data_IF_139003067819
#
_entry.id   IF_139003067819
#
_cell.length_a   1.000
_cell.length_b   1.000
_cell.length_c   1.000
_cell.angle_alpha   90.00
_cell.angle_beta   90.00
_cell.angle_gamma   90.00
#
_symmetry.space_group_name_H-M   'P 1'
#
loop_
_entity.id
_entity.type
_entity.pdbx_description
1 polymer ?
#
# COMPACT_ATOMS: atom_id res chain seq x y z
N UNK A 1 23.24 -4.56 13.12
CA UNK A 1 22.21 -5.39 13.37
C UNK A 1 20.64 -4.74 13.65
N UNK A 2 19.92 -5.39 12.15
CA UNK A 2 18.38 -5.06 12.77
C UNK A 2 17.74 -5.47 13.47
N UNK A 3 16.77 -4.87 14.51
CA UNK A 3 15.81 -5.21 15.65
C UNK A 3 14.56 -5.27 15.11
N UNK A 4 13.83 -6.54 15.26
CA UNK A 4 12.30 -6.56 14.69
C UNK A 4 11.77 -6.76 16.05
N UNK A 5 10.55 -6.04 16.04
CA UNK A 5 10.10 -5.72 17.35
C UNK A 5 8.14 -5.91 17.31
N UNK A 6 7.68 -6.90 17.64
CA UNK A 6 5.59 -6.61 17.59
C UNK A 6 5.18 -5.99 19.10
N UNK A 7 4.33 -5.34 18.55
CA UNK A 7 3.59 -4.76 19.30
C UNK A 7 2.42 -4.63 19.22
N UNK A 8 1.07 -4.73 20.38
CA UNK A 8 -0.28 -4.48 19.99
C UNK A 8 -0.14 -2.57 20.41
N UNK A 9 -1.12 -2.71 19.63
CA UNK A 9 -1.23 -0.98 19.72
C UNK A 9 -2.82 -0.58 19.94
N UNK A 10 -3.04 0.41 20.74
CA UNK A 10 -4.82 0.65 21.63
C UNK A 10 -5.06 2.13 20.96
N UNK A 11 -5.18 2.75 19.68
CA UNK A 11 -5.15 3.66 19.02
C UNK A 11 -6.65 4.47 19.61
N UNK A 12 -6.37 5.81 19.61
CA UNK A 12 -7.53 6.49 20.39
C UNK A 12 -8.56 6.39 18.79
N UNK A 13 -9.66 6.91 19.23
CA UNK A 13 -10.63 7.07 18.27
C UNK A 13 -10.15 7.48 17.08
N UNK A 14 -9.50 8.82 17.12
CA UNK A 14 -8.88 9.76 15.96
C UNK A 14 -7.87 8.80 15.57
N UNK A 15 -7.53 8.16 15.69
CA UNK A 15 -6.11 7.48 15.57
C UNK A 15 -6.89 6.23 14.37
N UNK A 16 -7.79 5.48 14.89
CA UNK A 16 -8.68 4.51 14.55
C UNK A 16 -9.13 5.30 13.01
N UNK A 17 -9.62 6.20 13.27
CA UNK A 17 -10.19 6.92 12.02
C UNK A 17 -9.26 7.25 10.98
N UNK A 18 -8.08 7.64 11.24
CA UNK A 18 -7.29 8.10 10.53
C UNK A 18 -6.62 6.59 9.35
N UNK A 19 -5.94 5.73 10.67
CA UNK A 19 -6.06 4.54 10.34
C UNK A 19 -6.81 3.69 9.37
N UNK A 20 -8.03 4.29 9.53
CA UNK A 20 -9.12 3.61 8.48
C UNK A 20 -9.25 4.21 7.82
N UNK A 21 -9.23 5.15 6.97
CA UNK A 21 -8.64 6.14 5.85
C UNK A 21 -8.05 5.74 5.12
N UNK A 22 -6.23 5.68 6.22
CA UNK A 22 -5.17 4.96 5.29
C UNK A 22 -5.05 3.57 4.94
N UNK A 23 -5.74 3.01 5.34
CA UNK A 23 -6.03 1.26 4.94
C UNK A 23 -6.83 1.58 3.82
N UNK A 24 -7.76 2.63 3.92
CA UNK A 24 -9.08 2.73 2.80
C UNK A 24 -7.59 3.32 1.45
N UNK A 25 -7.19 3.89 1.31
CA UNK A 25 -6.33 4.81 0.43
C UNK A 25 -5.52 3.49 -0.02
N UNK A 26 -4.48 3.40 0.69
CA UNK A 26 -3.84 2.04 0.49
C UNK A 26 -4.37 0.99 -0.21
N UNK A 27 -5.77 0.58 0.16
CA UNK A 27 -6.08 -0.49 -0.49
C UNK A 27 -7.21 -0.37 -2.17
N UNK A 28 -7.31 0.79 -2.18
CA UNK A 28 -7.85 1.69 -3.67
C UNK A 28 -6.95 1.75 -4.44
N UNK A 29 -5.71 2.29 -4.10
CA UNK A 29 -4.21 2.17 -4.97
C UNK A 29 -3.99 1.06 -5.62
N UNK A 30 -3.86 0.18 -4.13
CA UNK A 30 -3.51 -1.35 -4.52
C UNK A 30 -4.26 -2.34 -5.58
N UNK A 31 -5.64 -1.92 -5.37
CA UNK A 31 -6.66 -2.51 -6.34
C UNK A 31 -6.48 -1.77 -7.94
N UNK A 32 -6.44 -0.81 -7.64
CA UNK A 32 -6.60 0.55 -9.01
C UNK A 32 -5.31 -0.08 -10.19
N UNK A 33 -3.84 -0.41 -9.11
CA UNK A 33 -2.55 -0.51 -10.36
C UNK A 33 -3.01 -2.26 -10.53
N UNK A 34 -3.27 -2.90 -9.72
CA UNK A 34 -3.22 -4.58 -9.79
C UNK A 34 -4.48 -4.51 -11.10
N UNK A 35 -4.99 -3.62 -10.96
CA UNK A 35 -6.30 -3.97 -12.52
C UNK A 35 -5.56 -3.69 -13.82
N UNK A 36 -4.68 -2.81 -13.65
CA UNK A 36 -3.83 -2.25 -14.82
C UNK A 36 -2.70 -3.07 -15.31
N UNK A 37 -2.50 -3.30 -13.95
CA UNK A 37 -0.84 -4.77 -14.25
C UNK A 37 -1.50 -6.16 -14.84
N UNK A 38 -2.90 -6.28 -14.02
CA UNK A 38 -3.98 -7.36 -15.24
C UNK A 38 -3.60 -7.82 -16.33
N UNK A 39 -4.36 -5.84 -16.86
CA UNK A 39 -4.86 -5.75 -18.16
C UNK A 39 -3.35 -5.77 -19.15
N UNK A 40 -1.98 -4.88 -18.53
CA UNK A 40 -1.16 -4.71 -19.46
C UNK A 40 -0.54 -6.49 -19.19
N UNK A 41 -0.61 -7.38 -18.56
CA UNK A 41 -0.12 -8.66 -18.70
C UNK A 41 -0.74 -9.79 -19.91
N UNK A 42 -2.24 -9.26 -19.65
CA UNK A 42 -2.83 -10.09 -21.04
C UNK A 42 -2.57 -9.66 -22.27
N UNK A 43 -2.23 -8.14 -22.45
CA UNK A 43 -1.61 -7.45 -23.57
C UNK A 43 -0.24 -8.19 -24.04
N UNK A 44 0.45 -7.90 -23.32
CA UNK A 44 2.43 -8.07 -23.27
C UNK A 44 2.54 -8.99 -22.27
N UNK A 45 2.17 -10.14 -22.29
CA UNK A 45 3.10 -11.16 -20.85
C UNK A 45 3.97 -10.27 -19.71
N UNK A 46 4.11 -8.96 -19.83
CA UNK A 46 4.84 -8.23 -19.24
C UNK A 46 3.98 -7.48 -17.71
N UNK A 47 5.01 -7.21 -16.99
CA UNK A 47 4.02 -6.17 -15.39
C UNK A 47 4.44 -5.27 -15.75
N UNK A 48 3.74 -4.19 -14.89
CA UNK A 48 4.09 -2.67 -14.82
C UNK A 48 5.56 -2.05 -14.17
N UNK A 49 6.21 -1.46 -14.58
CA UNK A 49 7.35 -1.72 -13.48
C UNK A 49 6.81 -0.63 -11.73
N UNK A 50 7.88 -0.73 -11.12
CA UNK A 50 7.38 0.08 -10.04
C UNK A 50 7.65 1.85 -10.37
N UNK A 51 8.38 2.06 -10.98
CA UNK A 51 8.53 3.72 -11.52
C UNK A 51 7.26 4.21 -12.42
N UNK A 52 6.89 3.32 -12.81
CA UNK A 52 5.37 3.41 -13.69
C UNK A 52 4.08 3.29 -12.72
N UNK A 53 3.75 2.46 -11.76
CA UNK A 53 3.15 2.75 -11.04
C UNK A 53 3.16 3.61 -10.35
N UNK A 54 4.18 4.09 -9.86
CA UNK A 54 4.50 5.81 -8.48
C UNK A 54 3.88 6.81 -9.42
N UNK A 55 4.43 6.89 -10.69
CA UNK A 55 3.87 7.59 -11.74
C UNK A 55 2.37 7.97 -11.91
N UNK A 56 1.39 7.13 -11.30
CA UNK A 56 0.54 7.24 -11.72
C UNK A 56 -0.41 8.19 -10.47
N UNK A 57 0.93 8.20 -9.59
CA UNK A 57 0.04 8.81 -8.15
C UNK A 57 -0.45 10.29 -8.29
N UNK A 58 0.38 11.03 -9.42
CA UNK A 58 0.32 12.70 -9.55
C UNK A 58 -1.07 13.03 -10.03
N UNK A 59 -1.22 12.16 -10.98
CA UNK A 59 -3.19 12.14 -11.83
C UNK A 59 -4.18 11.78 -10.25
N UNK A 60 -4.38 10.83 -10.15
CA UNK A 60 -4.75 10.04 -8.95
C UNK A 60 -5.40 11.29 -7.82
N UNK A 61 -4.24 12.16 -7.59
CA UNK A 61 -4.16 12.73 -6.41
C UNK A 61 -5.32 14.05 -7.14
N UNK A 62 -5.12 14.15 -8.14
CA UNK A 62 -5.92 15.05 -8.78
C UNK A 62 -7.07 14.59 -8.77
N UNK A 63 -7.37 13.25 -9.25
CA UNK A 63 -8.76 13.09 -9.42
C UNK A 63 -9.46 12.29 -7.86
N UNK A 64 -8.44 12.32 -6.90
CA UNK A 64 -9.20 11.54 -5.80
C UNK A 64 -8.22 12.39 -4.57
N UNK A 65 -8.52 13.58 -4.19
CA UNK A 65 -8.04 14.18 -3.57
C UNK A 65 -7.41 13.41 -1.67
N UNK A 66 -8.40 12.73 -1.70
CA UNK A 66 -8.26 11.88 -0.63
C UNK A 66 -7.02 10.93 -0.71
N UNK A 67 -6.21 10.75 -1.22
CA UNK A 67 -5.39 10.44 -2.05
C UNK A 67 -4.05 11.05 -0.83
N UNK A 68 -4.16 12.18 -0.95
CA UNK A 68 -3.54 12.98 -0.99
C UNK A 68 -3.82 13.64 0.67
N UNK A 69 -5.11 14.05 1.16
CA UNK A 69 -4.85 14.36 2.43
C UNK A 69 -5.19 13.38 3.48
N UNK A 70 -5.54 12.10 2.76
CA UNK A 70 -6.17 10.94 4.39
C UNK A 70 -4.93 10.26 4.43
N UNK A 71 -3.57 9.90 3.63
CA UNK A 71 -2.42 8.99 3.89
C UNK A 71 -1.71 10.16 3.81
N UNK A 72 -0.02 9.03 4.52
CA UNK A 72 0.92 10.04 3.78
C UNK A 72 1.39 9.03 2.55
N UNK A 73 2.28 10.09 1.64
CA UNK A 73 2.24 9.67 0.88
C UNK A 73 2.85 8.62 0.20
N UNK A 74 4.33 8.35 1.49
CA UNK A 74 4.81 7.22 1.37
C UNK A 74 4.32 6.44 1.47
N UNK A 75 3.53 6.12 2.27
CA UNK A 75 2.43 4.46 2.12
C UNK A 75 2.10 4.12 0.98
N UNK A 76 1.05 4.50 0.28
CA UNK A 76 1.15 4.83 -1.12
C UNK A 76 2.46 4.36 -1.83
N UNK A 77 3.41 5.17 -1.65
CA UNK A 77 4.80 4.63 -2.47
C UNK A 77 5.30 3.19 -2.23
N UNK A 78 4.80 3.32 -1.25
CA UNK A 78 5.62 1.34 -0.59
C UNK A 78 4.42 0.61 -0.95
N UNK A 79 3.40 0.51 -1.14
CA UNK A 79 2.14 -0.66 -1.97
C UNK A 79 2.72 -0.49 -3.38
N UNK A 80 2.96 0.63 -4.07
CA UNK A 80 3.57 0.27 -5.55
C UNK A 80 4.84 -0.22 -5.54
N UNK A 81 5.68 -0.60 -4.18
CA UNK A 81 6.83 -0.88 -3.79
C UNK A 81 6.57 -2.89 -4.19
N UNK A 82 5.46 -3.01 -2.83
CA UNK A 82 5.08 -4.44 -2.74
C UNK A 82 4.14 -4.97 -4.20
N UNK A 83 3.68 -4.44 -4.97
CA UNK A 83 2.68 -4.34 -6.04
C UNK A 83 4.06 -5.04 -6.82
N UNK A 84 5.16 -4.20 -7.48
CA UNK A 84 6.26 -4.35 -8.18
C UNK A 84 7.02 -5.76 -7.98
N UNK A 85 6.86 -5.81 -6.58
CA UNK A 85 7.55 -7.44 -5.70
C UNK A 85 6.82 -8.40 -5.93
N UNK A 86 5.57 -8.18 -5.87
CA UNK A 86 4.58 -9.29 -6.03
C UNK A 86 4.45 -9.99 -7.21
N UNK A 87 4.55 -9.32 -8.19
CA UNK A 87 4.93 -9.71 -9.84
C UNK A 87 5.99 -10.20 -10.05
N UNK A 88 7.34 -9.64 -9.66
CA UNK A 88 8.35 -9.84 -9.34
C UNK A 88 8.71 -11.43 -8.96
N UNK A 89 7.70 -12.20 -7.60
CA UNK A 89 8.08 -12.97 -6.79
C UNK A 89 7.06 -13.86 -8.19
N UNK A 90 6.03 -13.81 -8.75
CA UNK A 90 4.99 -14.34 -9.49
C UNK A 90 5.74 -14.75 -10.66
N UNK A 91 6.60 -14.07 -11.61
CA UNK A 91 7.36 -14.39 -12.89
C UNK A 91 8.64 -14.91 -12.21
N UNK A 92 8.97 -15.46 -11.11
CA UNK A 92 10.05 -16.04 -10.25
C UNK A 92 9.61 -17.60 -9.86
N UNK A 93 8.67 -17.36 -9.98
CA UNK A 93 7.43 -18.60 -9.51
C UNK A 93 7.66 -19.17 -7.91
N UNK A 94 8.27 -17.98 -7.40
CA UNK A 94 8.22 -17.71 -6.12
C UNK A 94 7.26 -17.81 -5.30
N UNK A 95 6.06 -17.04 -5.68
CA UNK A 95 4.61 -16.65 -5.33
C UNK A 95 3.57 -17.15 -6.63
N UNK A 96 2.28 -17.08 -5.81
CA UNK A 96 1.20 -16.87 -6.72
C UNK A 96 0.57 -15.59 -7.19
N UNK A 97 0.34 -15.32 -8.50
CA UNK A 97 -0.47 -13.65 -8.91
C UNK A 97 -1.36 -13.14 -7.65
N UNK A 98 -0.75 -11.62 -7.52
CA UNK A 98 -1.33 -11.16 -6.59
C UNK A 98 -2.87 -10.74 -6.68
N UNK A 99 -3.44 -11.03 -5.61
CA UNK A 99 -5.17 -10.32 -5.79
C UNK A 99 -5.65 -8.99 -5.31
N UNK A 100 -6.54 -8.66 -5.29
CA UNK A 100 -7.26 -7.96 -5.13
C UNK A 100 -7.65 -7.36 -3.68
N UNK A 101 -7.36 -6.38 -3.32
CA UNK A 101 -7.78 -6.35 -1.51
C UNK A 101 -9.16 -6.44 -1.13
N UNK A 102 -9.78 -6.95 -0.07
CA UNK A 102 -10.80 -6.81 0.62
C UNK A 102 -10.88 -5.82 1.56
N UNK A 103 -12.17 -4.79 1.50
CA UNK A 103 -12.47 -4.09 2.76
C UNK A 103 -12.49 -4.85 4.32
N UNK A 104 -13.60 -6.21 3.78
CA UNK A 104 -13.38 -7.00 5.14
C UNK A 104 -12.38 -8.10 5.62
N UNK A 105 -11.39 -8.08 5.07
CA UNK A 105 -10.33 -8.87 5.18
C UNK A 105 -9.41 -7.94 6.01
N UNK A 106 -8.20 -8.77 6.44
CA UNK A 106 -7.10 -8.34 6.78
C UNK A 106 -6.51 -7.05 6.34
N UNK A 107 -6.43 -5.95 6.95
CA UNK A 107 -5.64 -4.80 6.29
C UNK A 107 -4.20 -4.21 6.81
N UNK A 108 -3.03 -3.91 6.09
CA UNK A 108 -1.81 -3.74 6.48
C UNK A 108 -1.47 -2.12 5.92
N UNK A 109 -0.98 -1.39 6.53
CA UNK A 109 -0.34 -0.21 5.88
C UNK A 109 1.41 -0.10 6.72
N UNK A 110 2.07 0.20 5.50
CA UNK A 110 3.86 0.29 6.19
C UNK A 110 4.10 1.61 6.32
N UNK A 111 4.59 2.36 7.34
CA UNK A 111 4.88 3.63 7.23
C UNK A 111 6.72 3.38 7.73
N UNK A 112 7.21 3.65 6.18
CA UNK A 112 9.06 3.95 5.87
C UNK A 112 9.69 4.61 6.89
N UNK A 113 8.89 5.70 7.71
CA UNK A 113 9.07 6.89 8.36
C UNK A 113 8.14 7.19 9.18
N UNK A 114 8.29 8.33 10.39
CA UNK A 114 7.32 9.34 10.68
C UNK A 114 6.26 8.35 11.89
N UNK A 115 6.60 7.01 11.93
CA UNK A 115 5.96 6.20 12.99
C UNK A 115 6.69 5.99 14.25
N UNK A 116 6.50 6.27 15.24
CA UNK A 116 7.26 6.08 16.60
C UNK A 116 6.47 5.29 17.37
N UNK A 117 7.13 4.59 18.54
CA UNK A 117 6.50 3.93 19.24
C UNK A 117 6.57 5.09 20.50
N UNK A 118 5.81 5.57 21.20
CA UNK A 118 6.34 6.57 22.53
C UNK A 118 5.96 5.50 23.79
N UNK A 119 6.29 4.59 24.48
CA UNK A 119 6.12 3.75 25.75
C UNK A 119 5.16 2.09 24.43
N UNK A 120 3.56 2.83 25.22
CA UNK A 120 2.27 2.07 24.80
C UNK A 120 2.03 2.80 23.74
N UNK A 121 1.98 3.60 22.73
CA UNK A 121 1.06 4.35 21.80
C UNK A 121 2.19 4.72 20.97
N UNK A 122 0.89 4.68 19.96
CA UNK A 122 1.72 4.87 18.26
C UNK A 122 2.08 6.40 17.88
N UNK A 123 2.81 6.94 17.90
CA UNK A 123 2.36 8.35 16.91
C UNK A 123 2.94 8.26 15.57
N UNK A 124 1.86 8.47 14.80
CA UNK A 124 1.97 8.60 12.96
C UNK A 124 2.23 10.12 12.97
#
# INVERSE_FOLDING_TARGET
>A
MYVARKFRVYPTLEQQVALAKSFGCCRVFWNYSLNLCQQTYQQTGKGLSRKYIQGLLPSLKQEYPWLKDDVYSQCLQVVALNLANAYKNFFEKRARLPRFNSRKGQQSITFPQNAKFEGDYLKL
#
